data_IF_586050916058
#
_entry.id   IF_586050916058
#
_cell.length_a   1.000
_cell.length_b   1.000
_cell.length_c   1.000
_cell.angle_alpha   90.00
_cell.angle_beta   90.00
_cell.angle_gamma   90.00
#
_symmetry.space_group_name_H-M   'P 1'
#
loop_
_entity.id
_entity.type
_entity.pdbx_description
1 polymer ?
#
# COMPACT_ATOMS: atom_id res chain seq x y z
N UNK A 1 -3.71 -11.15 11.81
CA UNK A 1 -4.31 -11.39 10.42
C UNK A 1 -3.42 -11.72 9.70
N UNK A 2 -2.87 -12.57 8.22
CA UNK A 2 -1.53 -13.03 7.97
C UNK A 2 -2.11 -12.87 6.30
N UNK A 3 -1.31 -11.31 5.52
CA UNK A 3 -1.97 -10.97 4.47
C UNK A 3 -0.69 -11.42 3.34
N UNK A 4 -1.16 -11.65 2.19
CA UNK A 4 0.19 -11.98 1.01
C UNK A 4 0.98 -10.63 0.93
N UNK A 5 2.14 -11.17 0.21
CA UNK A 5 3.23 -9.54 0.23
C UNK A 5 2.92 -9.17 -0.72
N UNK A 6 1.77 -9.25 -1.88
CA UNK A 6 1.22 -8.18 -2.78
C UNK A 6 0.02 -8.39 -2.74
N UNK A 7 -0.72 -7.05 -3.09
CA UNK A 7 -1.93 -6.83 -3.61
C UNK A 7 -2.16 -6.36 -4.93
N UNK A 8 -2.86 -6.75 -6.15
CA UNK A 8 -3.38 -6.28 -6.91
C UNK A 8 -4.55 -4.82 -6.80
N UNK A 9 -4.19 -4.11 -7.82
CA UNK A 9 -5.36 -2.80 -7.88
C UNK A 9 -6.34 -3.24 -6.95
N UNK A 10 -7.28 -4.43 -7.52
CA UNK A 10 -8.46 -4.92 -7.08
C UNK A 10 -8.60 -5.39 -5.76
N UNK A 11 -7.49 -6.13 -5.32
CA UNK A 11 -7.62 -6.18 -3.86
C UNK A 11 -7.36 -5.30 -3.12
N UNK A 12 -5.97 -4.32 -3.25
CA UNK A 12 -6.48 -3.27 -3.14
C UNK A 12 -7.93 -2.27 -2.75
N UNK A 13 -8.66 -2.23 -3.53
CA UNK A 13 -9.74 -1.63 -3.88
C UNK A 13 -10.62 -2.63 -2.76
N UNK A 14 -10.53 -3.50 -2.89
CA UNK A 14 -11.76 -4.97 -2.05
C UNK A 14 -11.56 -4.88 -0.64
N UNK A 15 -9.97 -4.89 -0.01
CA UNK A 15 -9.43 -4.43 1.38
C UNK A 15 -9.43 -3.60 1.92
N UNK A 16 -9.04 -2.17 0.97
CA UNK A 16 -9.50 -1.03 1.91
C UNK A 16 -10.65 -1.08 2.09
N UNK A 17 -11.80 -1.23 1.35
CA UNK A 17 -13.13 -0.89 1.60
C UNK A 17 -13.87 -1.59 2.71
N UNK A 18 -12.93 -3.43 2.97
CA UNK A 18 -13.62 -3.53 4.04
C UNK A 18 -12.76 -3.75 5.41
N UNK A 19 -11.34 -3.65 5.00
CA UNK A 19 -10.50 -3.28 6.61
C UNK A 19 -11.16 -1.88 6.73
N UNK A 20 -11.09 -0.63 6.31
CA UNK A 20 -11.54 0.99 6.69
C UNK A 20 -12.87 0.90 7.48
N UNK A 21 -13.95 -0.16 7.07
CA UNK A 21 -15.28 -0.53 8.10
C UNK A 21 -14.76 -0.79 9.55
N UNK A 22 -13.88 -1.72 9.32
CA UNK A 22 -13.84 -2.50 10.36
C UNK A 22 -13.31 -1.85 11.29
N UNK A 23 -12.19 -0.48 10.48
CA UNK A 23 -11.88 0.72 11.42
C UNK A 23 -10.04 0.75 11.62
N UNK A 24 -9.87 -0.29 10.38
CA UNK A 24 -8.18 -0.07 10.03
C UNK A 24 -8.22 0.46 8.77
N UNK A 25 -6.82 1.29 9.28
CA UNK A 25 -6.77 2.07 8.12
C UNK A 25 -5.77 1.15 7.15
N UNK A 26 -5.95 1.95 5.55
CA UNK A 26 -5.33 1.40 4.94
C UNK A 26 -4.53 2.38 3.62
N UNK A 27 -3.25 2.53 3.75
CA UNK A 27 -2.29 3.56 3.07
C UNK A 27 -2.01 3.10 1.71
N UNK A 28 -2.10 3.77 0.73
CA UNK A 28 -1.26 3.60 -0.78
C UNK A 28 -0.10 4.81 -0.62
N UNK A 29 1.41 4.26 -0.95
CA UNK A 29 1.93 4.79 -0.31
C UNK A 29 3.68 4.57 -1.47
N UNK A 30 3.58 6.13 -2.13
CA UNK A 30 3.90 6.68 -2.87
C UNK A 30 5.68 6.61 -2.49
N UNK A 31 6.63 5.60 -3.07
CA UNK A 31 7.77 5.62 -3.08
C UNK A 31 9.12 6.48 -4.07
N UNK A 32 8.62 6.62 -5.00
CA UNK A 32 9.23 7.18 -5.97
C UNK A 32 8.66 8.65 -6.37
N UNK A 33 8.33 9.76 -5.83
CA UNK A 33 7.92 11.20 -5.70
C UNK A 33 6.87 10.92 -7.69
N UNK A 34 5.82 10.22 -7.62
CA UNK A 34 5.03 10.09 -8.88
C UNK A 34 4.12 9.38 -8.46
N UNK A 35 3.02 10.49 -7.90
CA UNK A 35 1.72 9.68 -7.39
C UNK A 35 0.88 9.16 -8.86
N UNK A 36 0.01 7.90 -8.14
CA UNK A 36 -1.34 7.57 -9.53
C UNK A 36 -1.95 8.32 -9.21
N UNK A 37 -2.72 8.73 -10.47
CA UNK A 37 -3.56 9.44 -11.24
C UNK A 37 -4.99 8.33 -10.82
N UNK A 38 -5.69 9.71 -10.13
CA UNK A 38 -7.00 9.44 -9.72
C UNK A 38 -7.20 8.24 -8.32
N UNK A 39 -5.95 8.24 -7.82
CA UNK A 39 -5.66 7.25 -6.55
C UNK A 39 -5.11 8.34 -5.30
N UNK A 40 -6.00 8.16 -4.17
CA UNK A 40 -5.63 8.61 -3.35
C UNK A 40 -3.69 8.00 -2.56
N UNK A 41 -2.57 8.83 -2.66
CA UNK A 41 -1.47 8.37 -2.01
C UNK A 41 -0.79 9.27 -1.16
N UNK A 42 -0.09 8.71 -0.39
CA UNK A 42 1.33 9.34 0.76
C UNK A 42 1.94 9.22 0.72
N UNK A 43 3.24 10.52 0.59
CA UNK A 43 4.52 10.20 -0.09
C UNK A 43 5.31 9.43 1.37
N UNK A 44 6.18 8.48 1.00
CA UNK A 44 7.12 7.68 1.71
C UNK A 44 7.74 8.81 2.80
N UNK A 45 7.49 8.46 4.32
CA UNK A 45 8.14 9.54 4.60
C UNK A 45 7.98 8.48 6.15
N UNK A 46 9.25 7.81 6.70
CA UNK A 46 9.06 6.80 7.57
C UNK A 46 8.55 7.31 9.37
N UNK A 47 8.97 9.04 9.48
CA UNK A 47 8.72 9.78 10.65
C UNK A 47 7.13 9.33 10.87
N UNK A 48 6.41 10.14 9.35
CA UNK A 48 5.07 10.55 9.77
C UNK A 48 4.02 9.18 9.77
N UNK A 49 4.64 8.29 8.82
CA UNK A 49 4.31 6.96 8.89
C UNK A 49 3.93 6.13 9.62
N UNK A 50 5.46 6.09 10.80
CA UNK A 50 5.15 5.40 12.15
C UNK A 50 4.38 5.99 12.96
N UNK A 51 3.45 7.33 12.50
CA UNK A 51 2.19 7.80 13.58
C UNK A 51 0.92 7.47 13.40
N UNK A 52 1.08 6.48 12.08
CA UNK A 52 -0.30 5.81 11.87
C UNK A 52 -0.63 4.81 12.57
N UNK A 53 -1.96 4.58 13.21
CA UNK A 53 -2.35 3.49 13.98
C UNK A 53 -1.52 2.57 13.73
N UNK A 54 -1.60 1.96 15.04
CA UNK A 54 -1.04 0.24 14.86
C UNK A 54 -2.00 -0.77 14.31
N UNK A 55 -1.80 -1.41 13.52
CA UNK A 55 -2.46 -2.36 12.75
C UNK A 55 -3.15 -2.15 11.31
N UNK A 56 -2.45 -0.92 11.22
CA UNK A 56 -2.29 -0.28 9.47
C UNK A 56 -1.97 -1.25 9.07
N UNK A 57 -2.42 -1.06 7.21
CA UNK A 57 -2.03 -1.52 6.39
C UNK A 57 -1.17 -0.31 4.92
N UNK A 58 -0.17 -0.68 5.01
CA UNK A 58 0.76 0.15 4.34
C UNK A 58 1.20 -0.83 3.03
N UNK A 59 0.47 -0.36 1.89
CA UNK A 59 0.80 -0.57 0.34
C UNK A 59 1.51 0.22 -0.28
N UNK A 60 2.64 0.08 -0.36
CA UNK A 60 4.21 0.19 -0.94
C UNK A 60 3.96 0.37 -2.33
N UNK A 61 4.16 1.26 -3.34
CA UNK A 61 4.13 1.02 -4.71
C UNK A 61 5.55 1.88 -4.84
N UNK A 62 6.17 1.71 -6.45
CA UNK A 62 6.91 1.54 -7.38
C UNK A 62 6.72 1.66 -8.91
N UNK A 63 7.21 2.69 -9.77
CA UNK A 63 6.76 1.79 -10.92
C UNK A 63 6.45 0.88 -11.57
N UNK A 64 6.92 -0.36 -11.21
CA UNK A 64 6.75 -1.43 -11.25
C UNK A 64 6.42 -2.83 -10.56
N UNK A 65 6.35 -2.44 -9.39
CA UNK A 65 6.50 -2.92 -8.06
C UNK A 65 7.29 -4.13 -7.52
N UNK A 66 8.18 -4.14 -8.42
CA UNK A 66 9.62 -5.03 -8.22
C UNK A 66 10.35 -4.66 -7.22
N UNK A 67 10.50 -3.63 -7.19
CA UNK A 67 11.09 -3.14 -5.96
C UNK A 67 10.84 -2.87 -4.69
N UNK A 68 9.36 -2.39 -4.57
CA UNK A 68 8.87 -2.63 -3.23
C UNK A 68 8.66 -4.40 -2.55
N UNK A 69 8.52 -4.86 -3.59
CA UNK A 69 8.56 -6.39 -3.26
C UNK A 69 9.73 -6.77 -2.64
N UNK A 70 10.93 -6.35 -3.43
CA UNK A 70 11.86 -6.96 -2.95
C UNK A 70 12.84 -6.46 -1.41
N UNK A 71 11.91 -4.98 -1.33
CA UNK A 71 12.49 -4.36 -0.64
C UNK A 71 11.43 -4.40 1.31
N UNK A 72 10.51 -5.46 1.39
CA UNK A 72 9.21 -5.55 2.17
C UNK A 72 9.88 -5.67 2.97
N UNK A 73 11.26 -6.90 3.55
CA UNK A 73 11.27 -7.33 4.42
C UNK A 73 11.87 -5.96 5.50
N UNK A 74 12.59 -5.12 4.88
CA UNK A 74 13.26 -3.77 5.24
C UNK A 74 12.11 -2.84 5.87
N UNK A 75 10.83 -2.93 5.37
CA UNK A 75 9.92 -1.76 5.46
C UNK A 75 8.98 -2.59 6.63
N UNK A 76 9.23 -4.20 6.84
CA UNK A 76 8.57 -4.31 7.98
C UNK A 76 9.37 -4.43 8.92
N UNK A 77 11.21 -4.39 9.01
CA UNK A 77 11.77 -4.17 10.21
C UNK A 77 11.61 -2.39 10.88
N UNK A 78 11.40 -2.00 9.65
CA UNK A 78 10.76 -0.21 10.18
C UNK A 78 9.50 -0.18 10.57
N UNK A 79 8.46 -0.46 10.18
CA UNK A 79 7.12 -0.68 10.97
C UNK A 79 7.27 -2.06 11.62
N UNK A 80 7.03 -2.32 12.71
CA UNK A 80 6.90 -4.05 12.92
C UNK A 80 5.16 -3.78 13.51
N UNK A 81 4.94 -2.72 13.68
CA UNK A 81 3.30 -2.54 14.16
C UNK A 81 2.53 -2.39 13.23
N UNK A 82 2.66 -2.46 11.72
CA UNK A 82 1.71 -2.20 10.52
C UNK A 82 2.09 -3.61 9.82
N UNK A 83 1.06 -3.72 9.18
CA UNK A 83 0.86 -4.67 7.85
C UNK A 83 1.98 -3.88 6.47
N UNK A 84 2.64 -4.79 6.12
CA UNK A 84 3.76 -4.19 4.90
C UNK A 84 3.48 -5.05 3.83
N UNK A 85 2.55 -4.33 2.66
CA UNK A 85 2.27 -5.17 1.36
C UNK A 85 2.97 -4.15 0.54
N UNK A 86 3.40 -4.90 -0.91
CA UNK A 86 3.87 -4.37 -2.44
C UNK A 86 2.56 -4.33 -3.01
N UNK A 87 2.67 -2.58 -3.82
CA UNK A 87 1.52 -3.27 -4.79
C UNK A 87 1.95 -3.47 -6.11
N UNK A 88 1.73 -4.83 -6.56
CA UNK A 88 1.90 -5.74 -8.02
C UNK A 88 1.52 -5.01 -8.80
N UNK A 89 2.92 -5.30 -9.81
CA UNK A 89 3.16 -4.27 -10.85
C UNK A 89 3.15 -2.59 -10.82
N UNK A 90 3.50 -2.46 -9.85
CA UNK A 90 3.19 -0.60 -8.99
C UNK A 90 2.49 0.12 -10.20
N UNK A 91 2.64 1.48 -9.78
CA UNK A 91 2.21 2.36 -10.68
C UNK A 91 1.57 1.98 -12.24
N UNK A 92 2.49 1.69 -12.61
CA UNK A 92 2.38 1.26 -14.09
C UNK A 92 1.43 0.06 -14.72
N UNK A 93 1.12 -0.89 -13.71
CA UNK A 93 -0.11 -1.72 -13.59
C UNK A 93 -1.64 -0.99 -13.15
N UNK A 94 -1.61 0.32 -12.93
CA UNK A 94 -2.97 0.66 -12.61
C UNK A 94 -3.48 1.24 -13.36
N UNK A 95 -4.86 0.82 -13.38
CA UNK A 95 -5.80 1.28 -14.17
C UNK A 95 -6.91 2.52 -13.56
N UNK A 96 -6.79 3.50 -14.44
CA UNK A 96 -7.55 4.89 -13.53
C UNK A 96 -8.70 5.30 -13.55
N UNK A 97 -10.15 3.73 -14.60
CA UNK A 97 -11.19 3.76 -14.54
C UNK A 97 -11.48 2.51 -13.15
N UNK A 98 -10.59 1.77 -13.24
CA UNK A 98 -11.36 0.76 -12.28
C UNK A 98 -12.39 0.95 -10.91
N UNK A 99 -13.44 0.67 -11.38
CA UNK A 99 -14.61 0.39 -9.95
C UNK A 99 -14.47 -0.95 -9.46
N UNK A 100 -14.77 -1.11 -8.17
CA UNK A 100 -15.31 -1.63 -7.77
C UNK A 100 -17.10 -1.94 -8.14
N UNK A 101 -17.38 -3.55 -8.65
CA UNK A 101 -18.70 -3.59 -9.27
C UNK A 101 -19.07 -4.01 -7.78
#
# INVERSE_FOLDING_TARGET
MQFANEWTQKEFLENKRDLEKDGIKVILIDTILSSIDKAETVLYNPYALSQEPEGSVFVFYCDSGKATLDRLKEYRTKFPRHHCISLKGGRGYWRKNMMLI
#
